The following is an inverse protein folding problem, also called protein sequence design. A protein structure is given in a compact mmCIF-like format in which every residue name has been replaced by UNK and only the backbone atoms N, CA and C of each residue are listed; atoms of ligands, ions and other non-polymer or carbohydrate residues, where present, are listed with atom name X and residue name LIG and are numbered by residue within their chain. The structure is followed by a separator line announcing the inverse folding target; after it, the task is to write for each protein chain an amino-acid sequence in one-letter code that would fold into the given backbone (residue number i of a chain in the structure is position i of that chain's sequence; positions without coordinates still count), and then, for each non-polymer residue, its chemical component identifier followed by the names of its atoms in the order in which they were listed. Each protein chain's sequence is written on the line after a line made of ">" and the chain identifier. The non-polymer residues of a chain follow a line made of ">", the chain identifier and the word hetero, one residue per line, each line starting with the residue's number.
data_IF_503328352011
#
_entry.id   IF_503328352011
#
_cell.length_a   1.000
_cell.length_b   1.000
_cell.length_c   1.000
_cell.angle_alpha   90.00
_cell.angle_beta   90.00
_cell.angle_gamma   90.00
#
_symmetry.space_group_name_H-M   'P 1'
#
loop_
_entity.id
_entity.type
_entity.pdbx_description
1 polymer ?
#
# COMPACT_ATOMS: atom_id res chain seq x y z
N UNK A 1 -37.13 -35.48 13.33
CA UNK A 1 -36.23 -36.21 12.76
C UNK A 1 -35.86 -35.43 11.66
N UNK A 2 -34.16 -35.58 11.71
CA UNK A 2 -33.64 -34.96 11.16
C UNK A 2 -33.18 -35.30 9.38
N UNK A 3 -33.54 -34.65 8.34
CA UNK A 3 -33.80 -34.70 6.85
C UNK A 3 -31.94 -34.67 6.65
N UNK A 4 -31.16 -35.20 6.44
CA UNK A 4 -30.05 -35.70 6.08
C UNK A 4 -29.73 -34.87 4.81
N UNK A 5 -28.87 -33.96 4.63
CA UNK A 5 -28.57 -33.10 3.49
C UNK A 5 -27.58 -34.09 2.68
N UNK A 6 -28.08 -34.45 1.39
CA UNK A 6 -27.05 -35.32 0.62
C UNK A 6 -26.60 -34.72 -0.36
N UNK A 7 -25.47 -34.05 -0.33
CA UNK A 7 -24.38 -33.65 -1.35
C UNK A 7 -23.92 -34.75 -2.48
N UNK A 8 -24.60 -34.09 -3.34
CA UNK A 8 -24.42 -34.80 -4.37
C UNK A 8 -23.37 -35.16 -4.88
N UNK A 9 -22.51 -36.14 -4.80
CA UNK A 9 -21.13 -36.42 -5.00
C UNK A 9 -20.53 -36.24 -6.72
N UNK A 10 -19.81 -35.60 -6.84
CA UNK A 10 -19.25 -35.20 -8.10
C UNK A 10 -18.64 -36.88 -8.58
N UNK A 11 -19.53 -36.90 -9.96
CA UNK A 11 -19.41 -38.04 -11.32
C UNK A 11 -18.26 -37.85 -11.63
N UNK A 12 -17.10 -38.99 -11.69
CA UNK A 12 -16.01 -38.45 -12.08
C UNK A 12 -14.74 -39.49 -11.46
N UNK A 13 -13.82 -39.81 -12.14
CA UNK A 13 -12.83 -40.24 -11.40
C UNK A 13 -11.97 -39.72 -10.57
N UNK A 14 -11.63 -39.82 -9.37
CA UNK A 14 -11.39 -39.35 -8.26
C UNK A 14 -10.14 -38.66 -8.58
N UNK A 15 -9.49 -37.32 -8.31
CA UNK A 15 -8.90 -36.72 -8.74
C UNK A 15 -7.44 -37.01 -7.97
N UNK A 16 -6.09 -37.49 -8.75
CA UNK A 16 -4.97 -37.93 -8.33
C UNK A 16 -3.97 -36.80 -7.20
N UNK A 17 -4.71 -35.88 -6.59
CA UNK A 17 -4.64 -35.08 -5.78
C UNK A 17 -5.62 -34.55 -4.85
N UNK A 18 -6.09 -35.21 -3.83
CA UNK A 18 -7.02 -34.53 -3.09
C UNK A 18 -7.03 -32.86 -2.25
N UNK A 19 -7.86 -33.17 -1.07
CA UNK A 19 -8.37 -31.52 -0.75
C UNK A 19 -7.17 -31.52 0.06
N UNK A 20 -6.50 -32.82 0.45
CA UNK A 20 -5.81 -32.56 1.95
C UNK A 20 -4.38 -32.37 1.07
N UNK A 21 -4.23 -33.18 0.20
CA UNK A 21 -2.78 -32.76 -0.92
C UNK A 21 -2.76 -31.54 -1.07
N UNK A 22 -4.04 -30.80 -1.84
CA UNK A 22 -3.94 -29.26 -2.12
C UNK A 22 -3.93 -28.43 -1.25
N UNK A 23 -4.08 -28.73 0.31
CA UNK A 23 -3.87 -27.89 1.21
C UNK A 23 -2.06 -27.96 1.95
N UNK A 24 -1.58 -29.23 1.37
CA UNK A 24 -0.20 -29.15 1.67
C UNK A 24 0.11 -28.91 0.93
N UNK A 25 0.12 -28.81 -0.32
CA UNK A 25 0.40 -28.33 -1.46
C UNK A 25 0.59 -26.50 -1.39
N UNK A 26 -0.18 -25.73 -1.23
CA UNK A 26 -0.91 -24.78 -0.28
C UNK A 26 0.32 -24.48 0.54
N UNK A 27 1.01 -24.87 1.21
CA UNK A 27 1.85 -24.69 2.33
C UNK A 27 2.86 -24.57 2.11
N UNK A 28 3.75 -25.83 0.97
CA UNK A 28 4.99 -25.93 0.42
C UNK A 28 4.95 -24.62 -0.13
N UNK A 29 3.81 -24.19 -1.03
CA UNK A 29 4.55 -22.84 -1.71
C UNK A 29 4.61 -21.55 -0.97
N UNK A 30 3.55 -21.71 -0.11
CA UNK A 30 3.74 -20.11 1.14
C UNK A 30 4.83 -20.48 1.80
N UNK A 31 5.49 -21.43 2.34
CA UNK A 31 6.89 -21.76 3.24
C UNK A 31 8.24 -21.36 1.71
N UNK A 32 7.95 -21.80 0.59
CA UNK A 32 9.00 -21.35 -0.59
C UNK A 32 8.38 -20.81 -1.83
N UNK A 33 7.94 -19.66 -2.31
CA UNK A 33 7.50 -18.91 -3.09
C UNK A 33 8.91 -19.14 -4.59
N UNK A 34 9.74 -19.53 -4.30
CA UNK A 34 10.62 -19.90 -5.01
C UNK A 34 10.81 -20.91 -5.75
N UNK A 35 10.29 -22.24 -5.09
CA UNK A 35 10.38 -23.48 -5.51
C UNK A 35 10.05 -24.05 -6.82
N UNK A 36 10.76 -24.73 -7.42
CA UNK A 36 10.42 -24.81 -8.74
C UNK A 36 9.41 -25.84 -8.72
N UNK A 37 8.35 -26.53 -10.08
CA UNK A 37 7.14 -27.53 -9.67
C UNK A 37 8.07 -28.85 -9.46
N UNK A 38 9.00 -29.02 -9.59
CA UNK A 38 10.12 -30.10 -9.25
C UNK A 38 10.51 -30.52 -7.92
N UNK A 39 11.13 -29.66 -7.32
CA UNK A 39 11.42 -29.14 -5.92
C UNK A 39 9.80 -29.30 -5.19
N UNK A 40 8.86 -28.67 -5.81
CA UNK A 40 7.36 -29.20 -5.05
C UNK A 40 6.83 -30.36 -5.51
N UNK A 41 7.24 -31.17 -6.26
CA UNK A 41 6.65 -32.45 -6.59
C UNK A 41 7.27 -33.13 -5.61
N UNK A 42 9.18 -33.57 -5.66
CA UNK A 42 9.61 -34.02 -4.43
C UNK A 42 9.27 -33.93 -3.30
N UNK A 43 8.87 -32.68 -2.84
CA UNK A 43 8.22 -32.48 -1.53
C UNK A 43 7.14 -33.06 -0.87
N UNK A 44 5.87 -32.92 -2.46
CA UNK A 44 4.79 -33.56 -2.20
C UNK A 44 5.03 -35.10 -1.79
N UNK A 45 5.69 -36.27 -2.88
CA UNK A 45 6.30 -37.45 -2.99
C UNK A 45 6.87 -37.81 -1.33
N UNK A 46 7.60 -37.16 -0.50
CA UNK A 46 8.29 -37.38 0.43
C UNK A 46 7.11 -38.03 1.62
N UNK A 47 7.34 -39.04 1.95
CA UNK A 47 6.37 -40.22 2.61
C UNK A 47 5.05 -39.98 2.24
N UNK A 48 4.77 -39.67 0.80
CA UNK A 48 3.85 -40.19 -0.24
C UNK A 48 3.57 -42.19 -0.23
N UNK A 49 2.30 -42.58 0.04
CA UNK A 49 1.82 -43.76 -0.40
C UNK A 49 1.81 -43.97 -1.83
N UNK A 50 1.16 -42.77 -2.86
CA UNK A 50 1.48 -42.40 -4.00
C UNK A 50 2.26 -41.19 -4.41
N UNK A 51 2.95 -41.36 -5.55
CA UNK A 51 3.96 -40.36 -5.62
C UNK A 51 3.30 -39.78 -6.82
N UNK A 52 2.96 -38.26 -7.51
CA UNK A 52 2.25 -37.63 -8.21
C UNK A 52 3.34 -37.16 -8.97
N UNK A 53 3.06 -37.32 -10.48
CA UNK A 53 4.18 -36.27 -11.53
C UNK A 53 4.20 -35.16 -11.20
N UNK A 54 4.97 -34.30 -11.88
CA UNK A 54 5.44 -33.10 -12.01
C UNK A 54 4.48 -32.49 -12.61
N UNK A 55 3.75 -33.01 -14.01
CA UNK A 55 2.68 -32.67 -14.41
C UNK A 55 1.19 -32.11 -13.77
N UNK A 56 1.05 -33.23 -12.81
CA UNK A 56 -0.48 -33.57 -12.14
C UNK A 56 0.04 -32.14 -10.62
N UNK A 57 1.36 -32.30 -10.37
CA UNK A 57 1.10 -31.07 -9.23
C UNK A 57 1.35 -29.49 -9.78
N UNK A 58 1.56 -29.15 -11.23
CA UNK A 58 1.41 -28.09 -11.73
C UNK A 58 -0.12 -28.15 -12.49
N UNK A 59 -0.79 -28.35 -12.69
CA UNK A 59 -2.09 -28.54 -13.08
C UNK A 59 -3.05 -28.55 -11.94
N UNK A 60 -2.60 -29.05 -10.69
CA UNK A 60 -2.94 -28.56 -9.11
C UNK A 60 -2.56 -27.29 -9.15
N UNK A 61 -1.48 -26.48 -8.85
CA UNK A 61 -0.95 -25.27 -8.81
C UNK A 61 -1.76 -24.34 -9.67
N UNK A 62 -2.12 -24.85 -11.34
CA UNK A 62 -3.26 -23.66 -12.14
C UNK A 62 -4.07 -23.59 -11.87
N UNK A 63 -5.10 -24.78 -11.13
CA UNK A 63 -6.37 -24.68 -10.90
C UNK A 63 -6.61 -23.81 -9.63
N UNK A 64 -5.93 -24.14 -8.56
CA UNK A 64 -5.39 -22.97 -7.48
C UNK A 64 -5.61 -21.36 -7.56
N UNK A 65 -4.98 -21.45 -9.01
CA UNK A 65 -4.53 -19.71 -9.59
C UNK A 65 -3.25 -19.57 -9.24
N UNK A 66 -2.40 -20.46 -8.78
CA UNK A 66 -0.65 -20.05 -8.15
C UNK A 66 -0.22 -20.44 -10.03
N UNK A 67 0.11 -19.51 -10.40
CA UNK A 67 0.56 -19.55 -11.92
C UNK A 67 2.87 -18.92 -11.39
N UNK A 68 3.48 -19.75 -12.35
CA UNK A 68 4.70 -19.65 -12.31
C UNK A 68 4.75 -17.73 -12.49
N UNK A 69 5.29 -16.77 -11.95
CA UNK A 69 5.72 -15.40 -11.96
C UNK A 69 7.20 -15.37 -12.07
N UNK A 70 7.70 -14.96 -13.37
CA UNK A 70 8.87 -14.52 -13.14
C UNK A 70 9.32 -13.42 -13.07
N UNK A 71 10.19 -13.40 -11.53
CA UNK A 71 10.32 -11.93 -11.36
C UNK A 71 11.11 -11.11 -12.84
N UNK A 72 10.39 -10.11 -13.79
CA UNK A 72 10.73 -9.35 -14.19
C UNK A 72 12.45 -8.93 -13.94
N UNK A 73 13.42 -9.57 -14.49
CA UNK A 73 14.78 -8.71 -14.37
C UNK A 73 14.78 -7.27 -14.19
N UNK A 74 14.30 -6.99 -13.15
CA UNK A 74 14.77 -5.66 -12.56
C UNK A 74 15.99 -5.40 -13.38
N UNK A 75 16.36 -3.99 -13.89
CA UNK A 75 17.62 -3.90 -14.22
C UNK A 75 18.35 -3.92 -12.75
N UNK A 76 19.39 -4.11 -12.97
CA UNK A 76 20.59 -3.97 -11.88
C UNK A 76 20.69 -2.43 -11.51
N UNK A 77 20.40 -2.00 -10.05
CA UNK A 77 20.54 -0.81 -9.86
C UNK A 77 22.15 -0.16 -10.00
N UNK A 78 22.33 0.26 -10.68
CA UNK A 78 23.92 0.92 -10.68
C UNK A 78 23.90 1.86 -9.41
N UNK A 79 25.15 1.66 -9.46
CA UNK A 79 25.77 2.73 -7.31
C UNK A 79 25.23 3.75 -7.71
N UNK A 80 24.78 4.94 -8.98
CA UNK A 80 24.19 6.00 -8.35
C UNK A 80 22.99 5.42 -8.34
N UNK A 81 22.09 5.05 -8.51
CA UNK A 81 20.67 4.74 -8.40
C UNK A 81 21.06 3.98 -6.79
N UNK A 82 21.77 3.06 -6.51
CA UNK A 82 21.69 2.70 -4.89
C UNK A 82 21.62 3.71 -4.38
N UNK A 83 22.74 4.60 -4.48
CA UNK A 83 23.25 6.47 -3.54
C UNK A 83 21.70 6.87 -3.69
N UNK A 84 20.89 7.06 -5.11
CA UNK A 84 20.15 7.89 -4.88
C UNK A 84 18.84 7.94 -4.09
N UNK A 85 18.64 6.09 -4.06
CA UNK A 85 17.29 5.54 -3.48
C UNK A 85 17.87 4.98 -1.83
N UNK A 86 19.54 5.59 -1.42
CA UNK A 86 20.17 4.90 0.23
C UNK A 86 19.07 6.45 1.07
N UNK A 87 18.76 7.43 0.33
CA UNK A 87 17.97 8.75 1.05
C UNK A 87 17.14 7.77 1.73
N UNK A 88 15.99 7.91 0.53
CA UNK A 88 14.41 7.67 0.84
C UNK A 88 14.45 6.02 1.65
N UNK A 89 15.20 5.42 1.28
CA UNK A 89 15.38 4.04 2.28
C UNK A 89 15.82 4.53 3.96
N UNK A 90 16.11 4.99 3.96
CA UNK A 90 17.10 5.45 5.07
C UNK A 90 15.36 6.39 6.13
N UNK A 91 15.27 7.44 5.66
CA UNK A 91 13.91 8.03 5.74
C UNK A 91 12.97 7.16 5.89
N UNK A 92 12.51 6.21 5.45
CA UNK A 92 11.38 4.82 5.41
C UNK A 92 11.90 4.08 6.30
N UNK A 93 12.68 3.78 6.60
CA UNK A 93 13.74 3.46 8.09
C UNK A 93 13.33 3.89 9.05
N UNK A 94 13.33 5.29 8.84
CA UNK A 94 13.07 5.89 10.37
C UNK A 94 11.72 6.67 10.50
N UNK A 95 11.16 6.72 9.35
CA UNK A 95 9.59 6.93 9.58
C UNK A 95 9.25 5.82 10.23
N UNK A 96 9.19 4.41 9.91
CA UNK A 96 8.59 3.44 10.52
C UNK A 96 9.61 2.82 11.76
N UNK A 97 10.52 3.39 12.38
CA UNK A 97 10.97 2.84 13.22
C UNK A 97 10.43 4.15 14.32
N UNK A 98 10.22 5.09 14.05
CA UNK A 98 10.00 6.06 14.58
C UNK A 98 7.94 6.16 15.03
N UNK A 99 7.34 4.98 14.09
CA UNK A 99 5.72 4.73 14.15
C UNK A 99 4.98 4.86 15.60
N UNK A 100 6.14 4.28 16.19
CA UNK A 100 5.49 4.05 17.48
C UNK A 100 5.51 5.01 18.38
N UNK A 101 6.17 6.11 18.21
CA UNK A 101 6.36 7.78 19.01
C UNK A 101 5.16 8.46 18.37
N UNK A 102 4.78 8.55 17.39
CA UNK A 102 4.26 9.44 16.94
C UNK A 102 2.48 8.92 16.48
N UNK A 103 1.32 8.91 17.54
CA UNK A 103 0.09 8.69 16.93
C UNK A 103 -0.74 9.40 15.95
N UNK A 104 -0.64 8.60 15.02
CA UNK A 104 -1.36 9.16 13.56
C UNK A 104 -2.59 9.02 13.93
N UNK A 105 -3.01 10.21 13.52
CA UNK A 105 -4.69 10.54 14.04
C UNK A 105 -5.66 9.90 12.54
N UNK A 106 -6.82 9.26 13.07
CA UNK A 106 -7.76 8.53 11.93
C UNK A 106 -8.15 9.57 11.12
N UNK A 107 -8.11 9.40 9.77
CA UNK A 107 -7.92 10.68 9.00
C UNK A 107 -9.18 10.10 7.60
N UNK A 108 -10.23 11.01 7.55
CA UNK A 108 -11.49 10.77 6.55
C UNK A 108 -10.68 10.89 4.89
N UNK A 109 -11.02 9.84 4.03
CA UNK A 109 -10.83 9.50 2.64
C UNK A 109 -11.42 11.33 2.01
N UNK A 110 -10.84 12.13 1.55
CA UNK A 110 -11.01 13.10 0.45
C UNK A 110 -11.84 14.20 1.11
N UNK A 111 -10.79 14.33 2.61
CA UNK A 111 -11.35 15.18 3.76
C UNK A 111 -10.35 16.78 3.38
N UNK A 112 -9.73 17.57 2.34
CA UNK A 112 -8.84 18.50 2.42
C UNK A 112 -9.42 19.56 2.84
N UNK A 113 -10.43 19.73 3.58
CA UNK A 113 -11.10 20.66 4.39
C UNK A 113 -11.16 20.71 5.81
N UNK A 114 -10.71 19.47 6.50
CA UNK A 114 -10.17 19.38 7.31
C UNK A 114 -8.86 19.49 7.89
N UNK A 115 -8.33 19.55 6.37
CA UNK A 115 -6.41 19.84 6.69
C UNK A 115 -5.87 20.98 6.78
N UNK A 116 -5.50 21.60 7.93
CA UNK A 116 -5.31 22.97 7.38
C UNK A 116 -4.13 23.38 7.01
N UNK A 117 -3.15 22.76 6.33
CA UNK A 117 -2.25 22.75 5.50
C UNK A 117 -2.71 23.67 4.11
N UNK A 118 -3.58 22.60 3.48
CA UNK A 118 -4.53 23.23 2.18
C UNK A 118 -4.91 24.88 1.96
N UNK A 119 -4.96 25.42 3.33
CA UNK A 119 -5.38 27.28 3.76
C UNK A 119 -3.95 27.55 3.70
N UNK A 120 -2.79 26.88 3.99
CA UNK A 120 -1.43 27.27 3.85
C UNK A 120 -0.74 27.00 2.67
N UNK A 121 -1.05 26.02 1.74
CA UNK A 121 -1.09 25.90 0.28
C UNK A 121 -1.61 27.47 -0.46
N UNK A 122 -3.07 27.51 0.07
CA UNK A 122 -3.71 28.54 -0.96
C UNK A 122 -3.29 30.16 0.22
N UNK A 123 -2.63 30.56 1.36
CA UNK A 123 -2.30 31.54 1.39
C UNK A 123 -0.81 31.73 0.62
N UNK A 124 0.21 31.08 0.57
CA UNK A 124 1.58 30.83 -0.24
C UNK A 124 0.55 31.41 -1.85
N UNK A 125 0.10 30.89 -2.47
CA UNK A 125 -0.13 30.60 -3.72
C UNK A 125 -0.74 32.30 -3.99
N UNK A 126 -1.60 32.54 -3.60
CA UNK A 126 -1.72 34.18 -2.98
C UNK A 126 -0.70 34.77 -3.09
N UNK A 127 0.23 34.85 -2.07
CA UNK A 127 1.38 35.88 -1.61
C UNK A 127 2.03 35.73 -2.93
N UNK A 128 2.77 34.56 -3.63
CA UNK A 128 3.30 34.66 -4.62
C UNK A 128 2.95 35.14 -5.89
N UNK A 129 1.77 34.82 -6.13
CA UNK A 129 0.79 35.71 -7.27
C UNK A 129 0.67 37.16 -7.47
N UNK A 130 0.54 37.66 -5.81
CA UNK A 130 0.87 39.33 -6.03
C UNK A 130 1.77 39.94 -5.77
N UNK A 131 3.19 38.62 -5.75
CA UNK A 131 4.48 39.41 -6.00
C UNK A 131 4.71 39.94 -7.41
N UNK A 132 5.45 41.22 -7.62
CA UNK A 132 6.05 41.81 -8.03
C UNK A 132 7.77 42.35 -8.38
N UNK A 133 8.37 41.10 -9.63
CA UNK A 133 8.06 40.49 -10.52
C UNK A 133 7.79 39.52 -10.00
N UNK A 134 7.30 39.05 -11.17
CA UNK A 134 6.88 37.06 -11.05
C UNK A 134 7.80 36.39 -11.23
N UNK A 135 8.31 35.13 -10.21
CA UNK A 135 8.74 34.41 -10.58
C UNK A 135 8.75 33.65 -12.52
N UNK A 136 9.83 33.28 -12.68
CA UNK A 136 9.73 32.85 -14.31
C UNK A 136 10.90 32.18 -14.58
N UNK A 137 11.18 31.22 -13.26
CA UNK A 137 11.78 29.93 -13.36
C UNK A 137 12.21 29.33 -11.90
N UNK A 138 12.33 27.81 -12.02
CA UNK A 138 12.52 26.99 -10.40
C UNK A 138 12.92 28.02 -9.07
N UNK A 139 14.34 28.49 -9.55
CA UNK A 139 14.80 28.88 -8.17
C UNK A 139 14.26 30.22 -7.78
N UNK A 140 13.68 31.03 -8.63
CA UNK A 140 13.22 32.56 -8.42
C UNK A 140 11.72 31.76 -7.84
N UNK A 141 11.26 30.33 -8.14
CA UNK A 141 9.64 30.42 -7.48
C UNK A 141 10.46 29.99 -6.29
N UNK A 142 11.24 28.77 -6.20
CA UNK A 142 11.55 28.33 -4.74
C UNK A 142 11.96 29.47 -3.56
N UNK A 143 12.68 30.85 -4.11
CA UNK A 143 13.22 31.68 -3.52
C UNK A 143 11.67 32.54 -2.54
N UNK A 144 10.78 32.85 -3.65
CA UNK A 144 9.41 33.73 -3.45
C UNK A 144 8.87 32.77 -2.89
N UNK A 145 8.45 31.08 -2.56
CA UNK A 145 7.74 30.43 -1.66
C UNK A 145 8.87 30.29 -0.28
N UNK A 146 10.03 30.70 -0.12
CA UNK A 146 10.81 30.67 0.96
C UNK A 146 10.48 32.04 1.70
N UNK A 147 10.95 32.87 0.63
CA UNK A 147 9.90 34.11 1.66
C UNK A 147 8.77 34.36 1.86
N UNK A 148 7.82 33.97 1.01
CA UNK A 148 6.47 34.03 1.61
C UNK A 148 6.36 33.14 2.69
N UNK A 149 7.10 32.11 3.15
CA UNK A 149 6.72 31.06 3.94
C UNK A 149 7.44 31.57 5.66
N UNK A 150 8.58 32.63 5.29
CA UNK A 150 9.39 32.85 6.52
C UNK A 150 8.43 34.13 7.02
N UNK A 151 7.65 34.54 6.41
CA UNK A 151 6.71 35.98 6.00
C UNK A 151 5.19 35.44 7.37
N UNK A 152 5.02 34.41 7.35
CA UNK A 152 3.66 34.13 7.70
C UNK A 152 4.08 33.93 9.54
N UNK A 153 2.78 34.73 9.81
CA UNK A 153 3.05 35.07 11.19
C UNK A 153 2.51 33.83 12.10
N UNK A 154 3.19 33.62 12.84
CA UNK A 154 3.49 32.43 13.73
C UNK A 154 1.37 32.33 14.44
N UNK A 155 0.65 33.36 14.39
CA UNK A 155 -0.70 33.41 14.71
C UNK A 155 -1.45 32.96 13.46
N UNK A 156 -0.83 32.97 12.31
CA UNK A 156 -1.82 31.77 11.39
C UNK A 156 -1.63 30.99 11.59
N UNK A 157 -0.56 30.30 11.59
CA UNK A 157 -0.46 28.49 12.25
C UNK A 157 -1.65 28.01 13.33
N UNK A 158 -1.31 28.97 14.58
CA UNK A 158 -2.48 28.80 15.96
C UNK A 158 -3.48 28.75 15.35
N UNK A 159 -3.98 30.03 14.69
CA UNK A 159 -5.74 30.58 13.89
C UNK A 159 -6.00 29.12 13.47
N UNK A 160 -5.21 28.41 12.70
CA UNK A 160 -5.51 27.56 11.49
C UNK A 160 -5.71 25.96 12.61
N UNK A 161 -4.94 25.76 13.52
CA UNK A 161 -4.66 24.72 14.48
C UNK A 161 -6.41 24.90 15.25
N UNK A 162 -6.16 25.61 16.09
CA UNK A 162 -7.59 26.44 16.65
C UNK A 162 -8.77 26.77 15.72
N UNK A 163 -8.98 26.18 14.75
CA UNK A 163 -10.23 26.41 13.49
C UNK A 163 -10.43 24.74 13.82
N UNK A 164 -9.63 23.69 14.20
CA UNK A 164 -9.80 22.69 13.90
C UNK A 164 -11.63 21.85 14.44
N UNK A 165 -11.61 22.52 15.54
CA UNK A 165 -12.98 22.08 15.95
C UNK A 165 -13.90 22.55 15.35
N UNK A 166 -13.61 23.53 14.78
CA UNK A 166 -14.83 24.18 14.16
C UNK A 166 -15.01 23.58 12.96
N UNK A 167 -14.27 23.09 12.38
CA UNK A 167 -14.70 22.63 11.22
C UNK A 167 -14.89 21.21 11.28
N UNK A 168 -14.62 20.21 12.32
CA UNK A 168 -15.03 18.85 12.48
C UNK A 168 -17.05 19.08 13.05
N UNK A 169 -16.85 20.49 13.75
CA UNK A 169 -18.18 20.42 14.17
C UNK A 169 -19.48 20.88 12.18
N UNK A 170 -18.60 21.63 11.61
CA UNK A 170 -19.40 22.25 9.83
C UNK A 170 -19.28 20.20 9.36
N UNK A 171 -18.41 19.44 9.68
CA UNK A 171 -18.56 18.37 8.89
C UNK A 171 -19.31 17.46 9.24
N UNK A 172 -19.17 17.45 10.73
CA UNK A 172 -20.30 16.85 11.46
C UNK A 172 -22.05 17.26 11.10
N UNK A 173 -22.09 18.75 11.00
CA UNK A 173 -23.38 19.32 10.58
C UNK A 173 -23.96 18.79 9.41
N UNK A 174 -22.83 18.92 8.00
CA UNK A 174 -22.87 18.36 6.72
C UNK A 174 -23.15 16.77 6.87
N UNK A 175 -23.16 16.03 8.11
CA UNK A 175 -23.85 15.01 7.70
C UNK A 175 -22.32 14.29 6.72
N UNK A 176 -20.73 14.71 7.23
CA UNK A 176 -19.89 13.98 6.04
C UNK A 176 -20.06 14.58 4.90
N UNK A 177 -20.58 15.60 4.18
CA UNK A 177 -20.69 16.55 3.29
C UNK A 177 -19.43 17.48 3.24
N UNK A 178 -19.56 17.97 1.94
CA UNK A 178 -18.54 18.98 2.11
C UNK A 178 -18.80 20.50 3.54
N UNK A 179 -17.75 20.58 3.94
CA UNK A 179 -17.54 21.67 4.77
C UNK A 179 -17.07 23.26 3.88
N UNK A 180 -17.40 24.58 4.35
CA UNK A 180 -17.00 25.57 3.37
C UNK A 180 -15.24 25.79 3.58
N UNK A 181 -14.80 25.09 4.39
CA UNK A 181 -13.21 25.50 5.42
C UNK A 181 -12.27 25.37 4.04
#
# INVERSE_FOLDING_TARGET
>A
MAIQNQRRGTCGAPRAIDDRGERRLRRCVRANRRATVEQLTAQMNQGATKSASSTTVQRTLLRMGLRNRRLVNAPMLTVVHRRRRRGVIQLAVYVRSSKDEFTALPWPANSPDLNPIENLWDHLDRVVRAMGPQPHNLAQLATALESAWLNIPVNTFRNLIDSLPARLAAVRSAKGGYSSF
#
